data_IF_224629567811
#
_entry.id   IF_224629567811
#
_cell.length_a   1.000
_cell.length_b   1.000
_cell.length_c   1.000
_cell.angle_alpha   90.00
_cell.angle_beta   90.00
_cell.angle_gamma   90.00
#
_symmetry.space_group_name_H-M   'P 1'
#
loop_
_entity.id
_entity.type
_entity.pdbx_description
1 polymer ?
#
# COMPACT_ATOMS: atom_id res chain seq x y z
N UNK A 1 -15.27 18.08 -12.18
CA UNK A 1 -16.04 18.71 -13.11
C UNK A 1 -14.69 19.64 -13.72
N UNK A 2 -14.67 20.50 -13.31
CA UNK A 2 -13.61 21.68 -13.36
C UNK A 2 -11.91 21.29 -13.95
N UNK A 3 -11.36 20.04 -13.28
CA UNK A 3 -10.49 19.49 -13.66
C UNK A 3 -10.43 18.77 -15.20
N UNK A 4 -11.39 18.15 -15.72
CA UNK A 4 -11.20 17.90 -16.53
C UNK A 4 -12.58 18.29 -17.82
N UNK A 5 -12.92 19.34 -17.92
CA UNK A 5 -13.77 20.01 -18.68
C UNK A 5 -13.90 21.79 -18.37
N UNK A 6 -13.28 22.00 -17.40
CA UNK A 6 -13.64 23.60 -17.25
C UNK A 6 -12.12 23.75 -17.17
N UNK A 7 -11.68 24.98 -16.21
CA UNK A 7 -10.71 25.73 -16.21
C UNK A 7 -10.50 26.20 -14.53
N UNK A 8 -9.88 25.28 -13.85
CA UNK A 8 -9.24 25.27 -12.71
C UNK A 8 -8.70 26.54 -11.85
N UNK A 9 -9.86 26.85 -10.83
CA UNK A 9 -9.10 28.56 -10.44
C UNK A 9 -7.83 27.95 -9.21
N UNK A 10 -7.99 26.78 -8.60
CA UNK A 10 -6.87 26.80 -7.78
C UNK A 10 -5.69 25.91 -8.04
N UNK A 11 -4.46 26.37 -7.71
CA UNK A 11 -3.27 26.07 -8.31
C UNK A 11 -3.19 24.66 -8.06
N UNK A 12 -3.57 23.72 -6.93
CA UNK A 12 -3.44 22.20 -7.20
C UNK A 12 -4.52 21.41 -7.88
N UNK A 13 -5.71 22.12 -8.78
CA UNK A 13 -6.64 21.49 -9.57
C UNK A 13 -5.59 21.67 -11.08
N UNK A 14 -5.09 22.67 -11.14
CA UNK A 14 -5.15 22.98 -12.30
C UNK A 14 -3.39 22.34 -12.23
N UNK A 15 -3.02 21.76 -11.58
CA UNK A 15 -1.57 21.08 -11.64
C UNK A 15 -2.40 19.74 -11.66
N UNK A 16 -3.36 18.94 -11.24
CA UNK A 16 -4.04 18.01 -11.81
C UNK A 16 -4.22 17.77 -12.70
N UNK A 17 -5.03 19.07 -13.37
CA UNK A 17 -5.64 19.40 -14.76
C UNK A 17 -4.63 19.18 -16.00
N UNK A 18 -3.39 19.37 -15.18
CA UNK A 18 -2.14 19.08 -16.51
C UNK A 18 -1.83 17.77 -16.42
N UNK A 19 -1.72 16.89 -15.16
CA UNK A 19 -1.34 15.84 -15.26
C UNK A 19 -2.38 14.83 -16.15
N UNK A 20 -3.78 14.97 -15.72
CA UNK A 20 -5.06 14.24 -16.56
C UNK A 20 -4.55 14.75 -18.40
N UNK A 21 -4.26 15.66 -18.59
CA UNK A 21 -3.74 15.70 -20.00
C UNK A 21 -2.52 15.20 -20.04
N UNK A 22 -1.73 15.54 -19.63
CA UNK A 22 -0.17 14.93 -19.59
C UNK A 22 -0.20 13.23 -20.04
N UNK A 23 -1.25 13.07 -18.98
CA UNK A 23 -0.77 11.11 -18.92
C UNK A 23 -1.86 10.48 -19.22
N UNK A 24 -2.93 11.24 -19.88
CA UNK A 24 -4.55 10.48 -20.37
C UNK A 24 -5.55 9.70 -18.80
N UNK A 25 -5.40 10.31 -17.80
CA UNK A 25 -5.63 9.84 -16.82
C UNK A 25 -7.28 10.07 -16.60
N UNK A 26 -7.43 8.61 -16.69
CA UNK A 26 -9.59 8.69 -16.78
C UNK A 26 -9.77 9.21 -15.41
N UNK A 27 -11.42 9.80 -16.10
CA UNK A 27 -12.13 9.95 -15.10
C UNK A 27 -12.42 9.29 -14.14
N UNK A 28 -12.39 7.78 -14.32
CA UNK A 28 -12.97 6.32 -13.83
C UNK A 28 -11.85 6.22 -13.29
N UNK A 29 -10.58 6.10 -13.25
CA UNK A 29 -9.83 5.92 -12.31
C UNK A 29 -9.64 6.88 -11.00
N UNK A 30 -9.96 7.85 -11.25
CA UNK A 30 -9.81 8.88 -10.46
C UNK A 30 -10.86 8.83 -9.22
N UNK A 31 -12.31 8.82 -10.14
CA UNK A 31 -13.24 8.55 -9.30
C UNK A 31 -13.45 6.85 -8.69
N UNK A 32 -12.77 6.17 -8.97
CA UNK A 32 -12.60 5.01 -8.15
C UNK A 32 -11.82 5.35 -6.66
N UNK A 33 -10.77 6.09 -6.99
CA UNK A 33 -9.96 6.42 -5.99
C UNK A 33 -10.86 7.36 -4.36
N UNK A 34 -12.16 8.49 -5.06
CA UNK A 34 -12.54 9.00 -4.51
C UNK A 34 -13.43 7.96 -4.09
N UNK A 35 -14.45 6.97 -4.56
CA UNK A 35 -15.43 6.40 -4.09
C UNK A 35 -14.73 5.39 -2.89
N UNK A 36 -13.38 5.00 -3.04
CA UNK A 36 -12.96 3.93 -1.75
C UNK A 36 -12.49 5.04 -0.75
N UNK A 37 -12.12 6.49 -0.70
CA UNK A 37 -11.52 7.18 0.05
C UNK A 37 -13.13 7.74 0.82
N UNK A 38 -13.91 7.91 0.18
CA UNK A 38 -15.40 8.00 0.96
C UNK A 38 -15.87 6.90 2.06
N UNK A 39 -15.30 5.34 1.48
CA UNK A 39 -15.72 4.21 2.09
C UNK A 39 -15.16 4.01 3.46
N UNK A 40 -13.53 4.49 3.46
CA UNK A 40 -12.64 4.23 4.16
C UNK A 40 -13.56 5.22 5.33
N UNK A 41 -14.48 6.39 5.60
CA UNK A 41 -14.70 6.96 6.66
C UNK A 41 -15.81 6.08 6.98
N UNK A 42 -16.25 5.10 7.07
CA UNK A 42 -17.85 4.39 7.37
C UNK A 42 -16.97 3.11 8.21
N UNK A 43 -16.05 2.52 7.48
CA UNK A 43 -15.92 1.10 7.62
C UNK A 43 -14.68 0.46 8.54
N UNK A 44 -14.58 0.40 9.56
CA UNK A 44 -13.20 0.34 10.29
C UNK A 44 -13.18 -1.48 10.61
N UNK A 45 -14.03 -2.40 10.37
CA UNK A 45 -14.21 -3.62 10.39
C UNK A 45 -14.71 -4.77 9.46
N UNK A 46 -13.71 -5.92 9.49
CA UNK A 46 -14.16 -6.29 7.82
C UNK A 46 -13.67 -7.81 8.14
N UNK A 47 -15.50 -8.72 7.66
CA UNK A 47 -14.81 -10.22 8.50
C UNK A 47 -14.64 -11.33 7.95
N UNK A 48 -14.05 -10.99 6.79
CA UNK A 48 -13.18 -11.67 6.32
C UNK A 48 -12.15 -11.31 5.41
N UNK A 49 -11.15 -11.85 5.15
CA UNK A 49 -10.35 -11.21 3.94
C UNK A 49 -10.52 -11.18 2.53
N UNK A 50 -11.68 -11.58 1.99
CA UNK A 50 -12.26 -10.93 0.71
C UNK A 50 -12.22 -9.56 0.84
N UNK A 51 -12.96 -9.33 1.79
CA UNK A 51 -13.64 -8.18 2.26
C UNK A 51 -12.53 -6.93 2.31
N UNK A 52 -11.59 -7.53 3.41
CA UNK A 52 -10.05 -6.82 3.61
C UNK A 52 -9.57 -6.26 2.54
N UNK A 53 -9.23 -7.26 1.43
CA UNK A 53 -8.73 -6.78 0.14
C UNK A 53 -9.79 -6.16 -0.72
N UNK A 54 -10.59 -5.93 -0.78
CA UNK A 54 -11.83 -5.17 -1.30
C UNK A 54 -11.45 -3.48 -1.03
N UNK A 55 -11.41 -3.45 0.18
CA UNK A 55 -11.09 -2.43 0.94
C UNK A 55 -9.81 -1.91 0.74
N UNK A 56 -8.53 -3.06 0.59
CA UNK A 56 -7.04 -2.58 -0.29
C UNK A 56 -7.25 -2.19 -1.30
N UNK A 57 -7.83 -2.69 -2.01
CA UNK A 57 -7.78 -2.35 -3.29
C UNK A 57 -8.46 -0.95 -3.79
N UNK A 58 -9.17 -0.63 -3.32
CA UNK A 58 -10.40 1.06 -3.30
C UNK A 58 -9.10 1.79 -2.72
N UNK A 59 -8.46 1.65 -1.45
CA UNK A 59 -7.91 2.94 -1.09
C UNK A 59 -6.15 2.99 -1.02
N UNK A 60 -5.76 1.77 -2.04
CA UNK A 60 -4.01 1.33 -2.26
C UNK A 60 -4.42 1.22 -3.85
N UNK A 61 -4.56 0.20 -4.10
CA UNK A 61 -4.57 -0.22 -5.76
C UNK A 61 -4.98 0.51 -6.43
N UNK A 62 -6.55 1.36 -6.32
CA UNK A 62 -6.78 2.47 -7.36
C UNK A 62 -5.79 3.26 -7.29
N UNK A 63 -4.85 4.00 -6.61
CA UNK A 63 -4.00 5.11 -6.65
C UNK A 63 -3.25 4.42 -7.73
N UNK A 64 -2.36 3.59 -7.04
CA UNK A 64 -1.27 2.10 -8.51
C UNK A 64 -2.13 2.11 -9.57
N UNK A 65 -3.13 1.80 -10.02
CA UNK A 65 -3.78 2.40 -11.23
C UNK A 65 -3.63 3.43 -12.00
N UNK A 66 -4.14 4.17 -10.86
CA UNK A 66 -4.01 6.15 -11.12
C UNK A 66 -2.96 6.50 -11.64
N UNK A 67 -1.23 5.87 -10.85
CA UNK A 67 -0.31 6.29 -11.32
C UNK A 67 0.28 5.48 -12.59
N UNK A 68 -0.05 4.67 -13.09
CA UNK A 68 0.52 3.66 -14.05
C UNK A 68 0.62 4.08 -15.26
N UNK A 69 -0.08 5.13 -16.13
CA UNK A 69 -0.07 5.86 -17.08
C UNK A 69 1.06 6.97 -17.15
N UNK A 70 1.24 7.23 -15.80
CA UNK A 70 2.16 8.60 -15.35
C UNK A 70 3.86 7.63 -15.57
N UNK A 71 3.58 6.48 -15.03
CA UNK A 71 4.94 5.70 -15.63
C UNK A 71 4.70 5.30 -16.64
N UNK A 72 4.19 5.38 -17.51
CA UNK A 72 4.42 5.29 -18.83
C UNK A 72 3.45 3.58 -19.65
N UNK A 73 3.09 3.16 -18.40
CA UNK A 73 2.41 1.92 -19.26
C UNK A 73 0.79 1.94 -18.31
N UNK A 74 -0.10 1.01 -18.96
CA UNK A 74 -1.26 0.86 -19.02
C UNK A 74 -1.83 -0.44 -19.19
N UNK A 75 -1.17 -1.52 -20.06
CA UNK A 75 -1.42 -2.93 -20.07
C UNK A 75 -1.70 -4.02 -19.22
N UNK A 76 -2.68 -4.90 -19.39
CA UNK A 76 -3.30 -6.02 -18.30
C UNK A 76 -2.03 -6.56 -17.42
N UNK A 77 -0.68 -6.99 -17.87
CA UNK A 77 0.52 -7.33 -16.80
C UNK A 77 0.75 -6.47 -16.16
N UNK A 78 0.66 -5.03 -16.44
CA UNK A 78 1.64 -3.91 -15.61
C UNK A 78 0.18 -3.69 -14.65
N UNK A 79 -0.91 -3.67 -15.00
CA UNK A 79 -2.41 -3.69 -14.14
C UNK A 79 -1.88 -4.47 -12.95
N UNK A 80 -1.97 -5.55 -13.26
CA UNK A 80 -2.01 -6.25 -12.34
C UNK A 80 -1.06 -6.38 -11.26
N UNK A 81 0.10 -6.33 -11.86
CA UNK A 81 0.87 -5.90 -10.64
C UNK A 81 1.01 -4.74 -10.05
N UNK A 82 0.27 -3.51 -10.58
CA UNK A 82 0.00 -2.54 -9.65
C UNK A 82 -0.74 -3.08 -8.55
N UNK A 83 -1.73 -3.43 -9.31
CA UNK A 83 -2.86 -4.26 -7.91
C UNK A 83 -2.25 -4.54 -7.05
N UNK A 84 -1.68 -5.49 -7.37
CA UNK A 84 -0.67 -6.54 -6.17
C UNK A 84 0.36 -5.66 -4.80
N UNK A 85 1.05 -4.85 -5.81
CA UNK A 85 1.33 -3.65 -5.32
C UNK A 85 0.52 -3.19 -3.99
N UNK A 86 0.13 -2.26 -4.81
CA UNK A 86 -0.97 -1.83 -3.57
C UNK A 86 -1.65 -2.35 -2.54
N UNK A 87 -2.26 -3.39 -2.68
CA UNK A 87 -3.21 -4.68 -2.19
C UNK A 87 -1.82 -4.84 -0.93
N UNK A 88 -0.27 -5.30 -1.35
CA UNK A 88 0.78 -5.83 -0.19
C UNK A 88 0.90 -4.55 0.23
N UNK A 89 1.00 -3.29 -0.13
CA UNK A 89 1.45 -1.80 0.71
C UNK A 89 0.42 -1.64 1.43
N UNK A 90 -0.74 -2.22 1.99
CA UNK A 90 -1.57 -1.66 2.10
C UNK A 90 -1.64 -2.69 3.47
N UNK A 91 -1.77 -3.89 3.23
CA UNK A 91 -1.75 -4.74 4.34
C UNK A 91 -0.64 -4.68 5.23
N UNK A 92 0.97 -4.48 4.82
CA UNK A 92 1.36 -3.74 5.65
C UNK A 92 1.23 -2.71 6.78
N UNK A 93 0.46 -2.04 5.89
CA UNK A 93 -0.02 -0.74 6.98
C UNK A 93 -0.92 -0.89 7.96
N UNK A 94 -1.64 -1.70 7.42
CA UNK A 94 -2.79 -2.77 8.13
C UNK A 94 -2.09 -3.07 9.82
N UNK A 95 -1.22 -4.00 9.40
CA UNK A 95 0.09 -4.75 10.17
C UNK A 95 1.24 -3.73 11.03
N UNK A 96 1.22 -2.68 10.24
CA UNK A 96 2.25 -1.86 11.20
C UNK A 96 1.37 -0.85 12.07
N UNK A 97 0.08 -0.66 11.99
CA UNK A 97 -0.52 0.37 12.49
C UNK A 97 -1.85 -0.44 13.53
N UNK A 98 -2.11 -2.09 13.90
CA UNK A 98 -2.72 -2.74 14.62
C UNK A 98 -3.49 -1.48 16.04
N UNK A 99 -2.51 -1.63 16.63
CA UNK A 99 -2.73 -0.56 18.03
C UNK A 99 -3.43 0.69 17.54
N UNK A 100 -2.58 1.54 16.94
CA UNK A 100 -2.97 2.82 16.73
C UNK A 100 -4.45 2.86 16.25
N UNK A 101 -4.78 1.75 15.11
CA UNK A 101 -5.95 1.82 14.71
C UNK A 101 -7.11 0.98 15.83
N UNK A 102 -6.72 0.28 16.51
CA UNK A 102 -7.30 -0.46 17.86
C UNK A 102 -7.68 0.73 18.93
N UNK A 103 -7.28 1.51 18.96
CA UNK A 103 -7.00 2.84 20.07
C UNK A 103 -8.15 3.84 19.43
N UNK A 104 -8.14 3.53 18.31
CA UNK A 104 -9.49 4.62 16.90
C UNK A 104 -10.74 3.99 16.95
N UNK A 105 -10.99 2.47 17.61
CA UNK A 105 -11.67 2.12 17.41
C UNK A 105 -12.22 0.83 16.09
N UNK A 106 -10.98 1.17 15.37
CA UNK A 106 -10.54 0.62 14.13
C UNK A 106 -9.80 -1.23 14.43
N UNK A 107 -10.59 -1.91 13.88
CA UNK A 107 -9.91 -3.26 14.02
C UNK A 107 -9.69 -4.10 12.16
N UNK A 108 -8.73 -3.70 11.63
CA UNK A 108 -8.69 -3.50 10.02
C UNK A 108 -8.23 -5.22 9.44
N UNK A 109 -7.83 -5.84 10.83
CA UNK A 109 -7.43 -7.83 10.53
C UNK A 109 -8.99 -8.02 10.50
N UNK A 110 -8.80 -9.15 9.79
CA UNK A 110 -10.00 -9.85 9.36
C UNK A 110 -10.77 -10.84 10.86
N UNK A 111 -12.18 -10.31 11.34
CA UNK A 111 -12.77 -10.71 12.45
C UNK A 111 -12.58 -12.98 11.99
N UNK A 112 -12.52 -13.18 10.86
CA UNK A 112 -12.27 -14.59 10.87
C UNK A 112 -11.15 -15.12 11.20
N UNK A 113 -10.02 -14.20 10.85
CA UNK A 113 -8.26 -14.37 11.20
C UNK A 113 -8.24 -14.33 12.89
N UNK A 114 -8.57 -13.22 13.23
CA UNK A 114 -8.77 -13.32 14.82
C UNK A 114 -9.50 -14.44 15.19
N UNK A 115 -10.43 -14.54 15.06
CA UNK A 115 -10.77 -15.92 15.98
C UNK A 115 -10.21 -17.59 15.62
N UNK A 116 -9.43 -17.04 13.90
CA UNK A 116 -8.75 -19.07 13.65
C UNK A 116 -7.58 -18.78 14.72
N UNK A 117 -7.08 -17.65 15.13
CA UNK A 117 -5.80 -17.64 15.98
C UNK A 117 -5.92 -17.32 17.36
N UNK A 118 -7.66 -16.96 18.01
CA UNK A 118 -7.99 -16.87 19.09
C UNK A 118 -7.14 -15.26 19.97
N UNK A 119 -7.70 -14.25 19.15
CA UNK A 119 -7.14 -13.42 19.53
C UNK A 119 -7.73 -12.50 19.18
N UNK A 120 -8.83 -11.80 20.59
CA UNK A 120 -9.64 -10.69 21.10
C UNK A 120 -9.99 -9.58 20.35
N UNK A 121 -10.61 -8.41 19.77
CA UNK A 121 -10.02 -7.23 18.97
C UNK A 121 -9.82 -6.49 20.51
N UNK A 122 -10.48 -6.42 21.51
CA UNK A 122 -10.36 -5.86 22.57
C UNK A 122 -9.16 -5.95 23.49
N UNK A 123 -7.89 -6.94 22.76
CA UNK A 123 -7.03 -7.05 23.42
C UNK A 123 -5.86 -6.32 22.15
N UNK A 124 -6.29 -5.89 21.27
CA UNK A 124 -4.89 -5.31 20.37
C UNK A 124 -4.87 -4.03 20.40
N UNK A 125 -5.85 -3.07 21.11
CA UNK A 125 -5.46 -1.74 21.95
C UNK A 125 -4.51 -1.88 23.44
N UNK A 126 -4.60 -2.93 23.79
CA UNK A 126 -4.08 -2.91 25.35
C UNK A 126 -2.09 -3.26 25.17
N UNK A 127 -1.72 -3.36 24.15
CA UNK A 127 -0.44 -3.69 24.00
C UNK A 127 0.47 -4.52 24.71
N UNK A 128 -0.51 -6.06 24.95
CA UNK A 128 0.28 -6.93 25.46
C UNK A 128 0.45 -8.01 24.30
N UNK A 129 1.91 -8.39 23.67
CA UNK A 129 1.89 -9.11 22.85
C UNK A 129 1.68 -10.90 23.54
N UNK A 130 1.17 -11.58 22.74
CA UNK A 130 1.01 -12.73 22.88
C UNK A 130 1.54 -13.77 21.98
N UNK A 131 1.40 -15.25 21.96
CA UNK A 131 1.90 -16.03 20.89
C UNK A 131 0.61 -16.23 20.10
N UNK A 132 -0.50 -16.16 19.94
CA UNK A 132 -1.89 -16.14 19.50
C UNK A 132 -1.48 -14.80 18.24
N UNK A 133 -1.23 -13.40 19.14
CA UNK A 133 -0.87 -12.98 18.42
C UNK A 133 0.09 -12.50 17.37
N UNK A 134 1.38 -13.25 17.53
CA UNK A 134 2.48 -13.26 17.32
C UNK A 134 2.19 -14.74 15.44
N UNK A 135 1.57 -15.07 15.96
CA UNK A 135 0.63 -16.14 14.89
C UNK A 135 0.01 -15.71 13.97
N UNK A 136 -0.95 -14.58 13.98
CA UNK A 136 -1.64 -13.84 13.30
C UNK A 136 -0.69 -13.07 12.60
N UNK A 137 0.28 -12.38 13.32
CA UNK A 137 0.94 -11.38 12.05
C UNK A 137 1.71 -11.81 11.74
N UNK A 138 1.68 -12.75 11.89
CA UNK A 138 3.43 -13.89 10.61
C UNK A 138 2.30 -14.57 9.70
N UNK A 139 1.00 -14.79 10.40
CA UNK A 139 0.10 -15.25 9.05
C UNK A 139 -0.03 -14.42 7.80
N UNK A 140 -0.75 -12.95 7.87
CA UNK A 140 -1.24 -12.10 7.57
C UNK A 140 -0.04 -11.22 6.89
N UNK A 141 1.51 -11.57 7.33
CA UNK A 141 2.66 -11.13 6.83
C UNK A 141 2.71 -11.90 5.84
N UNK A 142 2.39 -13.21 6.06
CA UNK A 142 2.59 -14.08 4.34
C UNK A 142 1.71 -13.72 3.47
N UNK A 143 0.96 -13.41 3.53
CA UNK A 143 -0.18 -12.63 2.86
C UNK A 143 0.30 -11.32 2.16
N UNK A 144 1.26 -10.53 2.74
CA UNK A 144 1.15 -9.28 2.39
C UNK A 144 2.96 -9.53 1.40
N UNK A 145 3.70 -10.72 2.18
CA UNK A 145 4.91 -10.68 1.20
C UNK A 145 4.33 -11.70 -0.50
N UNK A 146 3.24 -12.37 -0.03
CA UNK A 146 3.09 -13.30 -1.68
C UNK A 146 2.44 -11.51 -2.45
N UNK A 147 1.81 -10.94 -2.44
CA UNK A 147 1.47 -9.83 -3.12
C UNK A 147 2.49 -8.87 -3.34
N UNK A 148 3.52 -8.52 -2.30
CA UNK A 148 4.87 -7.78 -2.40
C UNK A 148 5.80 -8.50 -3.25
N UNK A 149 5.85 -9.73 -3.72
CA UNK A 149 7.13 -10.69 -4.41
C UNK A 149 5.71 -10.21 -5.95
N UNK A 150 4.32 -10.53 -5.74
CA UNK A 150 4.12 -10.59 -7.41
C UNK A 150 4.23 -9.04 -8.03
N UNK A 151 3.64 -7.83 -6.76
CA UNK A 151 3.74 -6.79 -7.12
C UNK A 151 5.68 -6.13 -7.63
N UNK A 152 6.67 -6.88 -6.74
CA UNK A 152 7.64 -6.33 -7.59
C UNK A 152 8.12 -7.04 -9.43
N UNK A 153 6.82 -7.56 -9.70
CA UNK A 153 7.20 -7.74 -10.67
C UNK A 153 6.56 -6.54 -11.81
N UNK A 154 6.35 -5.77 -11.04
CA UNK A 154 6.07 -4.43 -12.01
C UNK A 154 7.36 -3.73 -11.98
N UNK A 155 8.31 -3.49 -11.67
CA UNK A 155 9.79 -3.02 -11.74
C UNK A 155 9.95 -3.40 -13.47
N UNK A 156 10.26 -4.57 -13.73
CA UNK A 156 10.73 -5.06 -15.17
C UNK A 156 9.96 -4.42 -16.00
N UNK A 157 8.92 -4.36 -16.00
CA UNK A 157 7.77 -3.50 -17.29
C UNK A 157 7.82 -1.86 -17.05
N UNK A 158 8.25 -1.08 -16.07
CA UNK A 158 8.31 -0.16 -16.25
C UNK A 158 9.88 0.36 -16.84
N UNK A 159 9.88 1.50 -17.83
CA UNK A 159 10.39 1.87 -18.33
C UNK A 159 12.06 3.06 -17.63
N UNK A 160 13.22 2.95 -18.18
CA UNK A 160 14.03 4.25 -17.40
C UNK A 160 13.52 5.13 -16.29
N UNK A 161 13.50 6.35 -16.06
CA UNK A 161 13.00 7.02 -14.61
C UNK A 161 11.91 6.39 -13.97
N UNK A 162 11.00 6.45 -14.46
CA UNK A 162 9.69 5.94 -14.32
C UNK A 162 9.32 5.12 -13.37
N UNK A 163 10.49 3.98 -13.45
CA UNK A 163 10.83 2.71 -12.30
C UNK A 163 11.17 2.85 -10.97
N UNK A 164 11.78 4.35 -10.72
CA UNK A 164 12.12 4.85 -9.60
C UNK A 164 11.49 4.78 -8.58
N UNK A 165 10.21 5.47 -8.95
CA UNK A 165 9.40 5.49 -7.63
C UNK A 165 8.77 4.22 -6.82
N UNK A 166 8.32 3.28 -7.97
CA UNK A 166 7.77 2.43 -7.38
C UNK A 166 8.86 1.43 -7.25
N UNK A 167 10.50 1.68 -7.41
CA UNK A 167 11.91 0.51 -6.76
C UNK A 167 11.82 1.04 -5.50
N UNK A 168 11.39 2.11 -5.25
CA UNK A 168 12.09 3.12 -3.94
C UNK A 168 10.62 2.27 -3.12
N UNK A 169 9.80 2.47 -3.43
CA UNK A 169 8.28 1.66 -2.42
C UNK A 169 8.75 0.08 -2.30
N UNK A 170 8.87 -0.29 -3.53
CA UNK A 170 8.95 -1.98 -3.09
C UNK A 170 10.13 -2.14 -2.06
N UNK A 171 11.20 -1.25 -2.13
CA UNK A 171 12.55 -1.49 -0.57
C UNK A 171 11.76 -1.35 0.35
N UNK A 172 11.08 0.10 0.42
CA UNK A 172 10.48 0.79 1.68
C UNK A 172 10.28 -0.75 2.31
N UNK A 173 8.55 -0.88 1.90
CA UNK A 173 7.42 -1.78 2.06
C UNK A 173 8.19 -3.56 2.41
N UNK A 174 9.55 -3.77 1.35
CA UNK A 174 9.85 -5.05 1.99
C UNK A 174 10.55 -5.02 3.14
N UNK A 175 11.17 -3.93 3.43
CA UNK A 175 12.10 -3.75 4.59
C UNK A 175 11.02 -3.60 6.09
N UNK A 176 9.82 -3.07 5.78
CA UNK A 176 8.47 -2.67 6.78
C UNK A 176 8.18 -4.03 6.98
N UNK A 177 8.16 -4.83 6.05
CA UNK A 177 7.32 -6.26 6.63
C UNK A 177 8.60 -7.28 6.95
N UNK A 178 9.51 -7.23 6.57
CA UNK A 178 10.58 -7.98 7.25
C UNK A 178 10.91 -7.57 9.02
N UNK A 179 11.11 -5.94 9.24
CA UNK A 179 10.20 -5.58 10.36
C UNK A 179 9.33 -6.49 10.76
N UNK A 180 8.53 -6.07 10.80
CA UNK A 180 6.96 -6.72 11.29
C UNK A 180 7.18 -7.66 11.65
N UNK A 181 7.64 -8.93 10.84
CA UNK A 181 7.84 -10.66 10.93
C UNK A 181 8.56 -10.68 11.74
N UNK A 182 9.72 -10.24 12.41
CA UNK A 182 10.91 -10.10 12.84
C UNK A 182 9.91 -9.56 14.71
N UNK A 183 9.19 -8.25 14.45
CA UNK A 183 8.46 -7.89 15.67
C UNK A 183 7.40 -8.91 16.05
N UNK A 184 6.75 -9.39 15.38
CA UNK A 184 6.07 -10.71 15.44
C UNK A 184 4.38 -9.53 16.15
N UNK A 185 4.08 -10.48 16.94
CA UNK A 185 3.70 -10.03 18.10
C UNK A 185 3.45 -8.71 18.38
N UNK A 186 4.72 -8.24 18.96
CA UNK A 186 5.23 -6.60 19.64
C UNK A 186 4.87 -5.77 18.42
N UNK A 187 4.22 -5.69 17.08
CA UNK A 187 3.32 -4.43 16.57
C UNK A 187 2.19 -3.85 17.50
N UNK A 188 2.33 -4.32 18.69
CA UNK A 188 1.07 -4.11 19.30
C UNK A 188 1.93 -2.98 20.48
N UNK A 189 2.64 -3.32 20.75
CA UNK A 189 3.61 -2.90 21.49
C UNK A 189 4.09 -1.42 21.06
N UNK A 190 4.72 -1.30 19.39
CA UNK A 190 5.07 -0.22 19.40
C UNK A 190 5.18 -0.30 17.69
N UNK A 191 4.42 0.89 16.62
CA UNK A 191 4.77 1.34 15.55
C UNK A 191 6.04 0.45 15.01
N UNK A 192 6.00 -0.29 14.14
CA UNK A 192 6.77 -0.29 13.02
C UNK A 192 7.16 0.51 12.29
N UNK A 193 8.76 1.43 12.38
CA UNK A 193 8.88 1.92 11.27
C UNK A 193 10.42 1.80 10.79
N UNK A 194 10.52 2.88 9.71
CA UNK A 194 12.21 2.72 8.79
C UNK A 194 12.38 4.24 9.40
N UNK A 195 14.29 4.01 9.64
CA UNK A 195 14.92 5.41 10.13
C UNK A 195 14.42 6.12 8.97
N UNK A 196 15.04 7.80 8.70
CA UNK A 196 15.18 8.44 7.79
C UNK A 196 16.34 7.89 6.59
N UNK A 197 17.61 7.91 7.24
CA UNK A 197 18.31 6.98 6.79
C UNK A 197 17.86 6.18 5.87
N UNK A 198 17.38 4.68 6.62
CA UNK A 198 17.13 3.54 6.06
C UNK A 198 16.72 3.94 4.67
N UNK A 199 15.80 4.48 4.89
CA UNK A 199 14.68 5.07 3.71
C UNK A 199 15.29 6.46 2.45
N UNK A 200 16.45 6.71 2.76
CA UNK A 200 17.23 7.52 2.11
C UNK A 200 17.95 6.61 1.67
N UNK A 201 18.58 5.09 2.39
CA UNK A 201 19.59 4.31 1.56
C UNK A 201 18.84 3.71 0.21
N UNK A 202 17.45 3.41 0.71
CA UNK A 202 16.77 2.53 -0.58
C UNK A 202 16.32 3.57 -1.47
N UNK A 203 16.20 4.26 -1.40
CA UNK A 203 15.80 5.48 -2.79
C UNK A 203 16.98 5.54 -3.34
N UNK A 204 18.47 5.86 -2.66
CA UNK A 204 19.54 5.49 -3.09
C UNK A 204 20.25 4.78 -4.26
N UNK A 205 19.73 3.59 -3.58
CA UNK A 205 20.21 2.26 -3.93
C UNK A 205 19.25 1.95 -5.37
N UNK A 206 17.51 2.37 -5.32
CA UNK A 206 16.92 2.81 -6.01
C UNK A 206 17.32 3.45 -7.53
N UNK A 207 18.06 4.72 -6.68
CA UNK A 207 18.85 5.43 -7.84
C UNK A 207 19.78 4.65 -8.57
N UNK A 208 20.79 4.07 -8.06
CA UNK A 208 21.72 3.41 -8.28
C UNK A 208 21.82 2.41 -9.02
N UNK A 209 20.90 1.53 -9.36
CA UNK A 209 20.24 0.25 -9.91
C UNK A 209 20.00 1.16 -11.45
N UNK A 210 19.71 2.35 -11.59
CA UNK A 210 19.46 3.05 -12.57
C UNK A 210 21.13 3.53 -13.55
N UNK A 211 21.72 3.47 -13.07
CA UNK A 211 23.40 3.91 -13.70
C UNK A 211 23.88 2.28 -14.10
N UNK A 212 23.75 1.45 -13.64
CA UNK A 212 23.84 0.42 -14.69
C UNK A 212 23.18 0.06 -15.81
N UNK A 213 21.73 0.84 -15.92
CA UNK A 213 21.06 0.66 -17.05
C UNK A 213 21.02 1.99 -18.40
N UNK A 214 21.62 2.27 -18.00
CA UNK A 214 21.64 3.97 -18.60
C UNK A 214 22.99 4.35 -19.25
N UNK A 215 24.33 2.91 -18.55
CA UNK A 215 25.68 2.62 -19.48
C UNK A 215 25.79 1.89 -19.77
N UNK A 216 25.10 0.98 -20.46
CA UNK A 216 25.06 -0.22 -21.14
C UNK A 216 24.23 0.64 -22.44
#
# INVERSE_FOLDING_TARGET
HEVYEGEPAAVGDRALQHAVRSFGIRREDFLSVLSGVERDLTTGRYETFGQLRAYCFDVASSVGLLCLPIFGRDDAPARDRAIDLGLGMQLVNVLRDVREDALRDRVYLPQEDLRRFGVEPGELGRGVPNTALDSLVRFEAERARTLLRSGRELLPLLEGRNRFCPAALVGIYGDLLEKIERAGGEVVQRRVSLTGRRKAWLALRAAASRWDVMHR
#
